data_IF_577458706510
#
_entry.id   IF_577458706510
#
_cell.length_a   1.000
_cell.length_b   1.000
_cell.length_c   1.000
_cell.angle_alpha   90.00
_cell.angle_beta   90.00
_cell.angle_gamma   90.00
#
_symmetry.space_group_name_H-M   'P 1'
#
loop_
_entity.id
_entity.type
_entity.pdbx_description
1 polymer ?
#
# COMPACT_ATOMS: atom_id res chain seq x y z
N UNK A 1 34.45 10.21 -1.11
CA UNK A 1 33.44 9.04 -1.02
C UNK A 1 31.80 9.09 -1.23
N UNK A 2 31.61 10.88 -1.34
CA UNK A 2 30.72 11.51 -1.49
C UNK A 2 29.70 11.08 -2.79
N UNK A 3 30.68 10.80 -3.75
CA UNK A 3 29.75 10.56 -5.21
C UNK A 3 28.69 9.08 -5.75
N UNK A 4 29.66 8.26 -4.66
CA UNK A 4 28.33 6.94 -5.17
C UNK A 4 27.24 6.70 -4.34
N UNK A 5 27.10 8.13 -3.54
CA UNK A 5 25.67 7.62 -2.75
C UNK A 5 24.09 8.07 -3.56
N UNK A 6 24.97 9.26 -4.60
CA UNK A 6 23.91 9.71 -5.13
C UNK A 6 23.43 8.55 -6.36
N UNK A 7 24.29 7.95 -6.70
CA UNK A 7 23.55 7.14 -8.34
C UNK A 7 23.23 5.85 -7.18
N UNK A 8 23.82 4.94 -6.19
CA UNK A 8 23.08 4.03 -5.86
C UNK A 8 21.89 3.88 -4.95
N UNK A 9 21.09 5.38 -4.12
CA UNK A 9 20.05 5.47 -4.05
C UNK A 9 19.03 5.90 -5.02
N UNK A 10 19.34 6.51 -5.97
CA UNK A 10 18.60 6.08 -7.54
C UNK A 10 18.37 5.18 -8.24
N UNK A 11 19.36 4.05 -7.93
CA UNK A 11 19.17 2.07 -8.34
C UNK A 11 18.30 1.70 -7.37
N UNK A 12 18.21 2.15 -5.83
CA UNK A 12 17.60 1.46 -5.25
C UNK A 12 16.07 1.86 -5.29
N UNK A 13 15.86 3.62 -5.63
CA UNK A 13 14.23 4.02 -5.97
C UNK A 13 13.91 3.02 -7.07
N UNK A 14 14.64 3.34 -8.25
CA UNK A 14 14.56 2.74 -9.72
C UNK A 14 13.88 1.13 -9.09
N UNK A 15 14.82 0.68 -8.70
CA UNK A 15 14.53 -1.06 -8.73
C UNK A 15 13.58 -1.19 -7.55
N UNK A 16 12.88 -0.85 -6.53
CA UNK A 16 12.00 -0.97 -5.95
C UNK A 16 10.56 -0.54 -6.33
N UNK A 17 10.52 0.82 -7.26
CA UNK A 17 9.53 1.15 -8.10
C UNK A 17 9.04 0.13 -8.97
N UNK A 18 10.16 0.30 -10.31
CA UNK A 18 10.03 -0.85 -11.16
C UNK A 18 9.62 -2.04 -10.39
N UNK A 19 10.27 -2.87 -9.41
CA UNK A 19 9.84 -4.73 -9.26
C UNK A 19 8.56 -4.66 -8.45
N UNK A 20 8.15 -3.61 -7.72
CA UNK A 20 7.34 -3.67 -6.64
C UNK A 20 5.08 -3.39 -7.86
N UNK A 21 6.50 -2.11 -8.51
CA UNK A 21 5.19 -2.03 -9.91
C UNK A 21 4.81 -2.86 -11.19
N UNK A 22 5.72 -3.89 -11.47
CA UNK A 22 5.95 -5.19 -11.88
C UNK A 22 5.29 -6.44 -11.71
N UNK A 23 5.31 -6.47 -9.65
CA UNK A 23 4.56 -7.32 -9.39
C UNK A 23 3.22 -7.05 -9.22
N UNK A 24 2.32 -6.83 -9.62
CA UNK A 24 1.25 -6.48 -9.79
C UNK A 24 0.69 -5.28 -8.46
N UNK A 25 1.65 -4.34 -8.50
CA UNK A 25 1.41 -3.38 -7.88
C UNK A 25 2.00 -3.48 -5.94
N UNK A 26 2.81 -4.61 -5.86
CA UNK A 26 2.83 -5.24 -5.02
C UNK A 26 1.77 -5.30 -3.62
N UNK A 27 0.80 -5.56 -4.34
CA UNK A 27 -0.59 -5.68 -3.84
C UNK A 27 -0.70 -6.82 -2.64
N UNK A 28 -0.38 -8.07 -3.25
CA UNK A 28 -0.35 -9.32 -2.21
C UNK A 28 0.70 -9.40 -1.16
N UNK A 29 0.50 -9.96 0.11
CA UNK A 29 1.38 -10.44 0.79
C UNK A 29 2.87 -10.86 0.77
N UNK A 30 2.48 -12.02 0.17
CA UNK A 30 3.72 -12.68 -0.59
C UNK A 30 4.69 -11.15 -0.87
N UNK A 31 4.36 -10.11 -2.05
CA UNK A 31 5.14 -8.94 -2.60
C UNK A 31 5.47 -7.71 -1.70
N UNK A 32 4.69 -8.05 -1.18
CA UNK A 32 5.51 -6.76 -0.04
C UNK A 32 6.15 -7.05 1.34
N UNK A 33 5.98 -8.71 1.61
CA UNK A 33 6.67 -9.16 2.52
C UNK A 33 8.00 -9.46 2.16
N UNK A 34 8.53 -9.97 0.49
CA UNK A 34 9.32 -10.33 0.28
C UNK A 34 10.17 -8.74 0.18
N UNK A 35 9.41 -7.22 -0.11
CA UNK A 35 9.88 -6.61 -0.42
C UNK A 35 10.49 -5.85 0.67
N UNK A 36 9.74 -5.70 2.04
CA UNK A 36 10.50 -5.82 3.40
C UNK A 36 11.63 -6.67 3.81
N UNK A 37 11.47 -7.88 3.08
CA UNK A 37 12.47 -8.58 3.80
C UNK A 37 14.01 -7.99 2.91
N UNK A 38 14.08 -8.03 2.05
CA UNK A 38 14.95 -7.17 0.75
C UNK A 38 15.27 -5.79 0.97
N UNK A 39 14.58 -5.20 1.79
CA UNK A 39 14.47 -3.46 1.96
C UNK A 39 15.57 -3.72 3.84
N UNK A 40 14.79 -4.23 4.49
CA UNK A 40 15.28 -4.56 5.58
C UNK A 40 17.03 -4.84 5.74
N UNK A 41 16.91 -5.58 5.24
CA UNK A 41 18.25 -6.80 4.62
C UNK A 41 19.72 -5.28 4.05
N UNK A 42 19.25 -5.15 3.03
CA UNK A 42 19.38 -3.75 2.66
C UNK A 42 20.08 -2.72 3.90
N UNK A 43 18.85 -2.44 4.53
CA UNK A 43 19.18 -1.13 5.58
C UNK A 43 20.42 -2.04 6.63
N UNK A 44 19.90 -3.45 7.23
CA UNK A 44 20.97 -3.92 7.97
C UNK A 44 22.63 -3.61 7.30
N UNK A 45 22.58 -4.28 6.13
CA UNK A 45 23.83 -3.98 5.34
C UNK A 45 24.33 -2.78 5.23
N UNK A 46 23.84 -2.00 4.84
CA UNK A 46 23.97 -0.47 5.04
C UNK A 46 24.89 -0.14 6.50
N UNK A 47 23.69 0.00 7.64
CA UNK A 47 24.20 0.17 8.89
C UNK A 47 25.77 -0.71 9.42
N UNK A 48 25.42 -1.79 9.02
CA UNK A 48 27.08 -2.36 9.49
C UNK A 48 28.26 -1.99 8.78
N UNK A 49 27.82 -1.81 7.54
CA UNK A 49 28.95 -1.20 6.76
C UNK A 49 29.59 0.54 6.79
N UNK A 50 28.03 1.12 6.31
CA UNK A 50 28.48 2.53 6.40
C UNK A 50 28.01 3.47 7.60
N UNK A 51 27.29 2.79 8.45
CA UNK A 51 26.82 3.30 9.71
C UNK A 51 25.30 4.34 9.23
N UNK A 52 25.30 5.00 9.99
CA UNK A 52 23.88 6.22 9.73
C UNK A 52 23.88 7.43 9.88
N UNK A 53 23.12 8.62 9.53
CA UNK A 53 22.47 9.75 9.86
C UNK A 53 21.53 9.40 11.18
N UNK A 54 21.95 10.27 12.12
CA UNK A 54 20.74 10.58 13.28
C UNK A 54 19.60 11.15 12.52
N UNK A 55 18.36 11.11 12.44
CA UNK A 55 17.08 11.65 12.01
C UNK A 55 16.78 13.05 12.71
N UNK A 56 16.81 13.43 11.81
CA UNK A 56 16.66 15.22 11.83
C UNK A 56 14.76 15.13 12.57
N UNK A 57 14.31 16.35 12.82
CA UNK A 57 13.04 16.76 13.64
C UNK A 57 11.90 15.90 12.54
N UNK A 58 11.99 16.68 11.40
CA UNK A 58 10.71 16.29 10.39
C UNK A 58 10.58 14.41 10.08
N UNK A 59 12.51 13.62 9.92
CA UNK A 59 12.09 12.53 9.49
C UNK A 59 12.19 12.01 10.76
N UNK A 60 13.21 12.22 11.97
CA UNK A 60 12.25 11.11 13.74
C UNK A 60 10.33 11.58 13.29
N UNK A 61 10.38 12.38 13.49
CA UNK A 61 8.43 12.79 13.14
C UNK A 61 7.94 11.28 12.58
N UNK A 62 8.20 11.73 10.95
CA UNK A 62 8.20 10.96 10.21
C UNK A 62 8.28 8.98 10.30
N UNK A 63 9.08 8.71 10.54
CA UNK A 63 9.72 7.89 11.09
C UNK A 63 9.02 6.99 12.40
N UNK A 64 8.55 8.08 13.60
CA UNK A 64 7.93 7.79 14.80
C UNK A 64 6.44 7.46 14.06
N UNK A 65 5.73 8.26 13.27
CA UNK A 65 4.51 8.06 12.86
C UNK A 65 4.52 6.57 12.07
N UNK A 66 5.23 6.12 11.32
CA UNK A 66 5.18 4.90 10.78
C UNK A 66 5.22 3.91 11.35
N UNK A 67 6.32 3.85 12.59
CA UNK A 67 6.70 3.05 13.49
C UNK A 67 5.44 3.08 14.27
N UNK A 68 4.66 3.46 15.28
CA UNK A 68 3.66 3.74 15.77
C UNK A 68 2.18 3.13 14.82
N UNK A 69 2.20 4.06 13.87
CA UNK A 69 0.92 3.55 12.88
C UNK A 69 1.39 1.84 12.67
N UNK A 70 2.34 1.19 12.38
CA UNK A 70 2.95 -0.21 12.25
C UNK A 70 2.69 -0.71 13.50
N UNK A 71 2.53 -0.56 14.61
CA UNK A 71 2.49 -1.22 15.91
C UNK A 71 1.10 -1.12 16.21
N UNK A 72 0.07 0.14 16.17
CA UNK A 72 -1.03 0.25 16.00
C UNK A 72 -1.69 -0.87 15.15
N UNK A 73 -1.31 -1.13 13.67
CA UNK A 73 -1.95 -1.64 13.28
C UNK A 73 -1.91 -3.19 13.91
N UNK A 74 -0.60 -3.79 13.97
CA UNK A 74 -0.24 -4.75 14.34
C UNK A 74 -1.15 -5.29 15.70
N UNK A 75 -1.28 -4.06 17.06
CA UNK A 75 -2.05 -4.45 18.12
C UNK A 75 -3.36 -4.51 17.69
N UNK A 76 -3.89 -4.04 16.39
CA UNK A 76 -5.40 -4.33 16.43
C UNK A 76 -6.15 -5.70 16.28
N UNK A 77 -5.05 -6.69 15.77
CA UNK A 77 -5.15 -7.70 16.44
C UNK A 77 -6.18 -8.30 17.46
N UNK A 78 -5.89 -7.08 18.77
CA UNK A 78 -6.24 -7.84 20.25
C UNK A 78 -7.53 -7.42 20.04
N UNK A 79 -8.02 -6.33 19.28
CA UNK A 79 -9.88 -6.68 19.37
C UNK A 79 -10.54 -6.43 18.03
N UNK A 80 -9.91 -6.59 17.13
CA UNK A 80 -10.11 -7.23 15.61
C UNK A 80 -11.00 -7.63 15.31
N UNK A 81 -12.45 -7.67 14.31
CA UNK A 81 -13.25 -8.48 14.28
C UNK A 81 -12.82 -9.62 13.50
N UNK A 82 -11.49 -9.78 12.66
CA UNK A 82 -10.86 -10.73 12.00
C UNK A 82 -9.19 -10.42 12.53
N UNK A 83 -8.72 -11.47 13.82
CA UNK A 83 -7.98 -10.96 14.30
C UNK A 83 -6.51 -10.97 12.96
N UNK A 84 -6.57 -12.20 11.84
CA UNK A 84 -5.55 -12.72 11.12
C UNK A 84 -5.26 -11.40 10.10
N UNK A 85 -6.04 -10.86 9.76
CA UNK A 85 -5.65 -9.46 8.48
C UNK A 85 -4.86 -8.53 9.48
N UNK A 86 -5.25 -8.24 10.59
CA UNK A 86 -4.14 -7.11 11.37
C UNK A 86 -2.51 -7.63 10.85
N UNK A 87 -2.44 -8.84 11.13
CA UNK A 87 -1.07 -9.94 11.45
C UNK A 87 -0.64 -9.42 9.83
N UNK A 88 -1.55 -9.98 8.91
CA UNK A 88 -1.08 -9.40 7.39
C UNK A 88 -1.04 -8.35 6.94
N UNK A 89 -1.92 -7.23 7.32
CA UNK A 89 -1.59 -5.95 6.97
C UNK A 89 -0.31 -5.14 7.38
N UNK A 90 0.24 -5.58 9.08
CA UNK A 90 1.47 -5.08 9.68
C UNK A 90 2.72 -4.94 8.80
N UNK A 91 2.78 -6.02 8.61
CA UNK A 91 4.34 -6.02 7.37
C UNK A 91 4.26 -4.88 6.13
N UNK A 92 2.83 -4.52 5.73
CA UNK A 92 2.87 -3.46 4.42
C UNK A 92 3.44 -2.74 5.36
N UNK A 93 2.58 -2.18 6.40
CA UNK A 93 3.42 -0.68 7.21
C UNK A 93 4.58 -0.88 7.78
N UNK A 94 5.26 -1.55 7.94
CA UNK A 94 6.27 -1.50 8.04
C UNK A 94 6.88 -1.48 7.01
N UNK A 95 6.85 -1.98 6.08
CA UNK A 95 8.06 -2.20 4.81
C UNK A 95 7.77 -0.44 4.60
N UNK A 96 6.91 0.45 5.00
CA UNK A 96 6.66 1.82 4.35
C UNK A 96 7.63 3.09 5.31
N UNK A 97 7.86 2.12 6.88
CA UNK A 97 8.79 2.59 7.85
C UNK A 97 10.81 2.26 7.42
N UNK A 98 10.39 1.22 6.84
CA UNK A 98 11.75 0.64 6.54
C UNK A 98 12.35 1.22 4.98
N UNK A 99 11.31 1.48 4.35
CA UNK A 99 11.72 2.19 3.30
C UNK A 99 12.24 3.52 3.34
N UNK A 100 11.51 4.32 4.43
CA UNK A 100 11.57 5.68 5.00
C UNK A 100 12.83 5.76 5.77
N UNK A 101 13.26 5.17 6.68
CA UNK A 101 14.47 4.58 7.14
C UNK A 101 15.54 4.42 6.31
N UNK A 102 15.29 3.64 5.55
CA UNK A 102 16.88 3.29 4.42
C UNK A 102 17.46 4.89 4.10
N UNK A 103 16.40 5.74 3.63
CA UNK A 103 16.16 7.39 2.91
C UNK A 103 17.61 8.16 4.09
N UNK A 104 16.38 8.06 5.58
CA UNK A 104 16.63 9.02 6.32
C UNK A 104 18.35 8.59 7.16
N UNK A 105 18.49 7.17 6.87
CA UNK A 105 20.15 6.98 7.50
C UNK A 105 21.13 7.19 6.36
N UNK A 106 20.79 6.59 4.96
CA UNK A 106 21.87 7.53 4.11
C UNK A 106 21.56 8.93 3.95
N UNK A 107 20.91 9.46 4.89
CA UNK A 107 21.03 11.18 4.91
C UNK A 107 21.17 12.15 3.73
N UNK A 108 22.16 13.10 4.21
CA UNK A 108 22.34 13.74 3.01
C UNK A 108 22.99 13.11 1.47
N UNK A 109 23.77 11.86 1.59
CA UNK A 109 24.37 11.04 0.63
C UNK A 109 23.37 11.04 -0.40
N UNK A 110 22.45 11.00 -0.15
CA UNK A 110 21.22 11.28 -1.26
C UNK A 110 20.46 12.20 -1.39
N UNK A 111 20.76 12.59 -2.83
CA UNK A 111 20.47 14.05 -3.03
C UNK A 111 18.18 13.59 -3.54
N UNK A 112 17.46 14.59 -3.29
CA UNK A 112 16.31 14.72 -3.41
C UNK A 112 16.15 14.33 -5.27
N UNK A 113 16.93 14.95 -6.09
CA UNK A 113 17.04 14.38 -7.70
C UNK A 113 17.17 13.15 -8.07
N UNK A 114 18.35 12.73 -7.26
CA UNK A 114 18.36 11.36 -7.85
C UNK A 114 17.48 10.32 -7.22
N UNK A 115 16.51 10.59 -5.98
CA UNK A 115 15.19 9.72 -5.81
C UNK A 115 13.98 9.95 -6.83
N UNK A 116 14.23 11.77 -7.03
CA UNK A 116 13.58 11.59 -8.07
C UNK A 116 13.55 11.27 -9.43
N UNK A 117 14.94 11.08 -9.57
CA UNK A 117 15.36 9.98 -11.14
C UNK A 117 15.42 8.86 -10.98
N UNK A 118 15.10 8.02 -10.03
CA UNK A 118 14.97 6.72 -9.79
C UNK A 118 13.73 6.24 -9.70
N UNK A 119 12.68 6.94 -9.47
CA UNK A 119 11.32 6.84 -9.34
C UNK A 119 10.63 7.26 -10.82
N UNK A 120 10.58 7.93 -11.34
CA UNK A 120 10.59 8.54 -12.91
C UNK A 120 11.02 7.30 -13.83
N UNK A 121 12.22 7.10 -13.71
CA UNK A 121 12.81 5.66 -14.42
C UNK A 121 12.70 4.88 -14.25
N UNK A 122 12.15 4.26 -12.87
CA UNK A 122 11.01 2.73 -12.56
C UNK A 122 9.57 3.12 -12.84
N UNK A 123 9.00 4.61 -13.09
CA UNK A 123 7.63 4.36 -13.66
C UNK A 123 7.70 4.88 -14.80
N UNK A 124 8.59 5.06 -15.61
CA UNK A 124 8.62 4.93 -17.07
C UNK A 124 8.81 4.09 -17.55
N UNK A 125 9.90 2.93 -17.18
CA UNK A 125 9.97 1.49 -17.31
C UNK A 125 8.63 0.55 -17.72
N UNK A 126 7.95 0.88 -16.62
CA UNK A 126 6.79 0.13 -16.21
C UNK A 126 5.70 0.73 -16.98
N UNK A 127 5.77 2.14 -17.41
CA UNK A 127 4.67 2.33 -17.96
C UNK A 127 4.75 2.33 -19.95
N UNK A 128 6.51 2.24 -20.13
CA UNK A 128 6.51 1.74 -21.28
C UNK A 128 6.42 -0.07 -21.63
N UNK A 129 6.61 -0.81 -20.82
CA UNK A 129 6.14 -1.98 -20.47
C UNK A 129 4.54 -2.33 -20.55
N UNK A 130 3.93 -1.50 -20.12
CA UNK A 130 2.56 -0.91 -20.48
C UNK A 130 2.11 -0.83 -21.78
N UNK A 131 2.36 0.19 -22.53
CA UNK A 131 2.52 0.28 -23.82
C UNK A 131 2.77 -0.62 -24.69
N UNK A 132 3.63 -1.47 -24.71
CA UNK A 132 4.49 -2.67 -25.61
C UNK A 132 3.17 -3.53 -25.45
N UNK A 133 2.61 -4.26 -24.40
CA UNK A 133 1.75 -5.04 -23.72
C UNK A 133 0.61 -4.51 -24.73
N UNK A 134 -0.26 -3.09 -24.64
CA UNK A 134 -1.75 -3.08 -24.91
C UNK A 134 -0.99 -3.18 -26.69
N UNK A 135 0.32 -2.55 -27.33
CA UNK A 135 0.60 -2.52 -28.36
C UNK A 135 0.28 -4.19 -29.21
N UNK A 136 0.97 -5.21 -28.23
CA UNK A 136 0.79 -6.49 -28.83
C UNK A 136 -0.36 -6.77 -28.91
N UNK A 137 -1.63 -6.95 -27.76
CA UNK A 137 -2.73 -7.23 -27.29
C UNK A 137 -3.75 -6.47 -28.42
N UNK A 138 -3.20 -5.73 -29.68
CA UNK A 138 -4.31 -5.21 -30.98
C UNK A 138 -5.59 -4.23 -30.03
N UNK A 139 -5.16 -3.49 -28.80
CA UNK A 139 -6.33 -2.90 -28.62
C UNK A 139 -7.47 -3.75 -27.90
N UNK A 140 -7.41 -5.00 -27.67
CA UNK A 140 -8.37 -5.83 -26.86
C UNK A 140 -7.81 -6.05 -25.74
N UNK A 141 -7.86 -5.15 -25.03
CA UNK A 141 -7.20 -4.67 -23.89
C UNK A 141 -8.13 -4.35 -22.75
N UNK A 142 -9.03 -3.71 -23.11
CA UNK A 142 -10.56 -3.67 -22.24
C UNK A 142 -11.17 -4.86 -21.84
N UNK A 143 -11.36 -5.73 -22.70
CA UNK A 143 -12.14 -6.86 -22.52
C UNK A 143 -10.94 -7.71 -21.55
N UNK A 144 -9.57 -7.67 -21.16
CA UNK A 144 -9.15 -8.41 -20.77
C UNK A 144 -8.44 -8.47 -19.59
N UNK A 145 -8.39 -6.95 -19.24
CA UNK A 145 -7.88 -6.73 -17.88
C UNK A 145 -6.64 -6.41 -18.55
N UNK A 146 -6.13 -6.40 -19.39
CA UNK A 146 -4.26 -5.94 -19.76
C UNK A 146 -4.31 -4.54 -20.00
N UNK A 147 -4.73 -3.65 -19.41
CA UNK A 147 -4.96 -2.35 -19.25
C UNK A 147 -3.53 -1.76 -18.80
N UNK A 148 -3.18 -2.62 -17.45
CA UNK A 148 -2.31 -1.86 -16.64
C UNK A 148 -1.28 -3.09 -15.92
N UNK A 149 -0.97 -4.04 -17.23
CA UNK A 149 -0.24 -5.18 -17.42
C UNK A 149 1.71 -4.44 -17.08
N UNK A 150 2.74 -4.69 -16.28
CA UNK A 150 2.50 -5.70 -15.27
C UNK A 150 2.14 -5.19 -13.60
N UNK A 151 1.02 -4.32 -13.97
CA UNK A 151 0.81 -3.36 -12.47
C UNK A 151 -0.16 -3.76 -11.90
N UNK A 152 -0.79 -4.76 -12.61
CA UNK A 152 -2.45 -5.30 -11.99
C UNK A 152 -3.60 -4.14 -12.05
N UNK A 153 -3.39 -3.00 -11.79
CA UNK A 153 -4.17 -1.62 -11.06
C UNK A 153 -3.97 -0.58 -12.21
N UNK A 154 -5.22 -0.01 -13.53
CA UNK A 154 -4.88 0.61 -14.30
C UNK A 154 -5.14 2.51 -13.57
N UNK A 155 -5.81 2.41 -12.41
CA UNK A 155 -5.79 3.86 -11.20
C UNK A 155 -4.70 3.58 -10.81
N UNK A 156 -3.68 2.84 -9.81
CA UNK A 156 -2.39 2.65 -9.48
C UNK A 156 -1.39 2.89 -10.79
N UNK A 157 -1.32 2.46 -11.77
CA UNK A 157 -0.44 2.92 -12.83
C UNK A 157 -0.82 3.87 -12.97
N UNK A 158 -1.96 4.91 -13.42
CA UNK A 158 -2.23 5.96 -14.16
C UNK A 158 -1.32 7.09 -12.86
N UNK A 159 -1.93 6.59 -11.65
CA UNK A 159 -1.11 7.73 -10.52
C UNK A 159 0.59 7.71 -10.25
N UNK A 160 0.63 6.48 -10.82
CA UNK A 160 2.56 6.15 -10.88
C UNK A 160 2.74 7.43 -11.68
N UNK A 161 2.19 7.18 -13.43
CA UNK A 161 2.95 8.23 -14.49
C UNK A 161 2.68 9.44 -13.79
N UNK A 162 1.34 9.84 -13.34
CA UNK A 162 1.18 11.25 -12.80
C UNK A 162 1.76 12.01 -11.84
N UNK A 163 2.50 11.18 -11.05
CA UNK A 163 3.21 11.72 -9.53
C UNK A 163 4.87 11.66 -10.61
N UNK A 164 4.94 10.68 -11.73
CA UNK A 164 6.65 10.65 -12.34
C UNK A 164 6.23 11.82 -13.27
N UNK A 165 5.57 12.41 -13.74
CA UNK A 165 4.96 13.85 -14.52
C UNK A 165 5.60 15.10 -13.45
N UNK A 166 4.80 15.00 -12.67
CA UNK A 166 5.14 16.13 -11.39
C UNK A 166 7.01 16.12 -11.35
N UNK A 167 7.42 15.02 -11.07
CA UNK A 167 8.88 14.45 -10.38
C UNK A 167 9.96 15.07 -11.43
N UNK A 168 9.32 15.10 -12.79
CA UNK A 168 10.10 15.87 -13.89
C UNK A 168 10.12 16.97 -13.52
N UNK A 169 9.86 18.12 -13.11
CA UNK A 169 10.30 19.28 -12.77
C UNK A 169 11.10 19.34 -11.73
N UNK A 170 11.57 18.28 -11.61
CA UNK A 170 12.73 18.57 -10.42
C UNK A 170 14.20 18.21 -11.12
N UNK A 171 13.46 17.68 -12.44
CA UNK A 171 15.44 16.93 -13.17
C UNK A 171 15.65 17.97 -14.21
N UNK A 172 16.58 17.71 -14.62
CA UNK A 172 17.52 18.32 -16.02
C UNK A 172 16.65 17.76 -17.29
N UNK A 173 16.71 18.75 -17.95
CA UNK A 173 15.70 18.66 -19.40
C UNK A 173 16.14 17.31 -20.09
N UNK A 174 16.82 16.90 -20.17
CA UNK A 174 17.25 15.53 -20.87
C UNK A 174 16.32 15.01 -20.49
N UNK A 175 16.10 14.56 -19.06
CA UNK A 175 14.82 13.72 -18.27
C UNK A 175 13.35 14.04 -18.70
N UNK A 176 12.62 14.90 -19.42
CA UNK A 176 11.64 15.50 -20.35
C UNK A 176 11.37 14.31 -21.36
N UNK A 177 12.64 12.98 -21.69
CA UNK A 177 12.30 11.90 -22.74
C UNK A 177 10.99 10.96 -22.19
N UNK A 178 11.23 10.98 -20.44
CA UNK A 178 10.05 9.98 -19.94
C UNK A 178 9.03 10.71 -20.32
N UNK A 179 8.77 11.79 -20.09
CA UNK A 179 7.07 12.64 -20.67
C UNK A 179 6.11 12.04 -21.41
N UNK A 180 6.39 12.06 -22.17
CA UNK A 180 5.53 11.39 -22.92
C UNK A 180 5.29 10.12 -23.71
N UNK A 181 5.90 8.89 -22.63
CA UNK A 181 5.68 7.66 -22.07
C UNK A 181 4.87 7.60 -20.93
N UNK A 182 5.06 8.71 -20.17
CA UNK A 182 4.56 8.71 -18.92
C UNK A 182 2.97 8.93 -19.39
N UNK A 183 2.66 10.29 -19.78
CA UNK A 183 1.22 11.16 -20.51
C UNK A 183 0.96 9.90 -21.57
N UNK A 184 1.20 9.45 -22.08
CA UNK A 184 0.73 8.25 -23.17
C UNK A 184 -0.19 7.33 -22.03
N UNK A 185 0.80 6.01 -21.08
CA UNK A 185 0.18 5.83 -20.65
C UNK A 185 -0.69 6.23 -19.60
N UNK A 186 -0.87 7.17 -18.86
CA UNK A 186 -1.81 7.99 -18.07
C UNK A 186 -3.01 8.27 -18.64
N UNK A 187 -2.68 8.64 -20.18
CA UNK A 187 -4.31 8.82 -21.07
C UNK A 187 -4.81 7.79 -21.09
N UNK A 188 -4.39 6.34 -21.78
CA UNK A 188 -4.74 5.20 -21.90
C UNK A 188 -5.19 4.96 -20.54
N UNK A 189 -5.39 4.64 -19.36
CA UNK A 189 -5.99 4.64 -18.37
C UNK A 189 -6.96 4.88 -17.99
N UNK A 190 -7.50 6.55 -18.37
CA UNK A 190 -8.34 6.85 -18.55
C UNK A 190 -8.95 7.61 -16.67
N UNK A 191 -8.18 7.82 -15.94
CA UNK A 191 -8.30 7.26 -14.49
C UNK A 191 -8.41 8.78 -13.76
N UNK A 192 -9.34 9.32 -13.96
CA UNK A 192 -10.36 10.51 -13.21
C UNK A 192 -9.70 10.76 -11.97
N UNK A 193 -9.55 9.46 -11.40
CA UNK A 193 -8.79 9.85 -9.76
C UNK A 193 -7.32 10.21 -9.96
N UNK A 194 -6.31 9.84 -11.04
CA UNK A 194 -4.91 10.58 -11.11
C UNK A 194 -4.73 11.28 -12.06
N UNK A 195 -5.79 11.95 -12.70
CA UNK A 195 -5.89 13.50 -13.43
C UNK A 195 -6.00 14.48 -12.63
N UNK A 196 -7.23 14.21 -11.48
CA UNK A 196 -7.25 15.38 -10.26
C UNK A 196 -6.50 15.27 -9.54
N UNK A 197 -5.33 14.03 -9.26
CA UNK A 197 -4.16 14.14 -8.56
C UNK A 197 -3.37 14.84 -9.00
N UNK A 198 -2.69 14.51 -10.15
CA UNK A 198 -1.72 15.52 -11.25
C UNK A 198 -2.09 17.04 -11.35
N UNK A 199 -3.77 17.74 -11.63
CA UNK A 199 -4.14 18.63 -11.27
C UNK A 199 -3.78 19.52 -9.85
N UNK A 200 -4.15 18.76 -9.20
CA UNK A 200 -3.64 18.96 -7.73
C UNK A 200 -2.03 19.34 -7.64
N UNK A 201 -1.44 18.67 -7.76
CA UNK A 201 -0.10 18.55 -7.80
C UNK A 201 0.06 19.43 -8.84
N UNK A 202 0.08 20.31 -9.65
CA UNK A 202 0.43 21.30 -10.51
C UNK A 202 -0.60 22.65 -9.54
N UNK A 203 -1.34 22.67 -9.16
CA UNK A 203 -1.99 23.49 -8.40
C UNK A 203 -1.51 23.70 -6.92
N UNK A 204 -0.77 22.91 -6.62
CA UNK A 204 0.56 23.32 -5.22
C UNK A 204 1.94 23.85 -5.89
N UNK A 205 2.03 23.01 -6.95
CA UNK A 205 3.61 23.94 -7.37
C UNK A 205 3.43 25.57 -8.07
N UNK A 206 2.19 25.25 -8.76
CA UNK A 206 2.12 27.11 -9.01
C UNK A 206 1.64 27.89 -8.04
N UNK A 207 0.74 27.52 -6.64
CA UNK A 207 1.06 28.09 -5.60
C UNK A 207 2.37 28.20 -5.27
N UNK A 208 3.14 27.52 -4.99
CA UNK A 208 4.46 27.47 -4.89
C UNK A 208 5.31 28.63 -4.97
N UNK A 209 5.52 28.22 -6.33
CA UNK A 209 6.55 28.79 -7.36
C UNK A 209 5.74 30.82 -7.89
N UNK A 210 4.87 30.58 -8.13
CA UNK A 210 3.40 31.53 -8.98
C UNK A 210 3.24 32.89 -7.93
N UNK A 211 3.94 33.41 -7.13
CA UNK A 211 3.13 34.53 -6.09
C UNK A 211 2.10 35.22 -6.49
N UNK A 212 2.35 35.74 -7.62
CA UNK A 212 1.47 36.53 -8.92
C UNK A 212 -0.06 36.05 -8.58
N UNK A 213 -0.31 34.58 -8.49
CA UNK A 213 -1.03 33.66 -8.74
C UNK A 213 -2.04 32.91 -7.94
N UNK A 214 -1.19 33.18 -6.72
CA UNK A 214 -1.41 32.63 -5.78
C UNK A 214 -3.15 32.79 -5.18
N UNK A 215 -3.39 34.19 -5.41
CA UNK A 215 -5.07 34.33 -4.94
C UNK A 215 -6.09 33.55 -5.77
N UNK A 216 -5.87 33.40 -7.29
CA UNK A 216 -6.56 32.82 -7.96
C UNK A 216 -6.58 31.09 -8.33
N UNK A 217 -5.30 30.41 -7.41
CA UNK A 217 -4.71 29.22 -7.51
C UNK A 217 -5.56 28.53 -6.54
N UNK A 218 -5.22 29.39 -5.06
CA UNK A 218 -5.78 29.44 -4.09
C UNK A 218 -7.76 28.94 -4.00
N UNK A 219 -7.95 30.15 -5.23
CA UNK A 219 -9.68 29.99 -5.14
C UNK A 219 -10.24 29.16 -6.19
N UNK A 220 -8.90 28.07 -7.19
CA UNK A 220 -9.85 27.22 -8.19
C UNK A 220 -9.34 26.24 -6.84
N UNK A 221 -8.25 25.67 -5.85
CA UNK A 221 -8.80 24.64 -5.24
C UNK A 221 -9.50 24.44 -4.44
N UNK A 222 -10.09 25.78 -3.65
CA UNK A 222 -11.20 25.67 -2.90
C UNK A 222 -12.63 25.27 -3.14
N UNK A 223 -12.70 25.71 -4.83
CA UNK A 223 -13.54 25.46 -5.79
C UNK A 223 -13.53 24.02 -5.88
N UNK A 224 -12.27 22.96 -5.78
CA UNK A 224 -12.30 21.80 -6.36
C UNK A 224 -12.79 20.64 -4.83
N UNK A 225 -12.03 21.44 -3.59
CA UNK A 225 -12.29 20.72 -2.16
C UNK A 225 -13.91 20.92 -2.19
N UNK A 226 -14.64 22.02 -2.56
CA UNK A 226 -15.98 22.08 -2.18
C UNK A 226 -16.91 21.34 -3.39
N UNK A 227 -16.56 21.06 -4.50
CA UNK A 227 -16.80 20.17 -5.57
C UNK A 227 -16.48 18.75 -5.69
N UNK A 228 -15.77 18.31 -4.87
CA UNK A 228 -15.37 17.13 -4.23
C UNK A 228 -16.35 16.06 -4.16
N UNK A 229 -17.07 16.31 -2.69
CA UNK A 229 -18.27 15.49 -2.71
C UNK A 229 -19.31 15.11 -3.12
N UNK A 230 -19.54 16.19 -3.69
CA UNK A 230 -20.96 16.13 -5.20
C UNK A 230 -20.32 15.57 -5.85
N UNK A 231 -18.97 15.67 -7.20
CA UNK A 231 -18.39 14.48 -8.22
C UNK A 231 -18.78 12.89 -7.72
N UNK A 232 -19.02 12.69 -6.51
CA UNK A 232 -18.57 11.05 -5.83
C UNK A 232 -19.73 10.79 -5.35
N UNK A 233 -21.04 11.67 -4.82
CA UNK A 233 -21.79 11.20 -3.80
C UNK A 233 -23.17 10.64 -4.79
N UNK A 234 -23.00 10.49 -5.74
CA UNK A 234 -23.72 9.21 -6.91
C UNK A 234 -23.04 8.23 -7.35
N UNK A 235 -21.86 8.25 -7.39
CA UNK A 235 -20.66 6.74 -7.73
C UNK A 235 -20.80 5.66 -6.90
N UNK A 236 -19.95 4.11 -7.22
CA UNK A 236 -19.72 3.13 -6.00
C UNK A 236 -18.86 3.66 -5.05
N UNK A 237 -17.65 4.22 -5.50
CA UNK A 237 -17.06 5.09 -4.39
C UNK A 237 -17.83 5.68 -2.98
N UNK A 238 -19.06 6.24 -3.06
CA UNK A 238 -19.86 6.59 -2.31
C UNK A 238 -20.42 6.13 -1.13
N UNK A 239 -20.85 4.82 -1.69
CA UNK A 239 -21.28 3.89 -1.19
C UNK A 239 -20.18 3.20 -0.74
N UNK A 240 -18.94 2.75 -0.59
CA UNK A 240 -17.56 2.10 -0.08
C UNK A 240 -17.61 3.19 0.97
N UNK A 241 -17.58 4.46 0.72
CA UNK A 241 -17.28 6.04 1.94
C UNK A 241 -18.16 5.77 3.35
N UNK A 242 -19.35 5.70 2.73
CA UNK A 242 -20.73 5.32 3.73
C UNK A 242 -20.82 4.01 4.55
N UNK A 243 -19.96 2.90 3.92
CA UNK A 243 -19.73 2.01 4.46
C UNK A 243 -19.25 1.77 5.55
N UNK A 244 -17.83 2.22 5.28
CA UNK A 244 -16.79 2.90 6.13
C UNK A 244 -17.33 3.68 7.29
N UNK A 245 -18.07 4.78 7.08
CA UNK A 245 -18.09 5.81 8.44
C UNK A 245 -19.29 5.07 9.22
N UNK A 246 -19.93 4.17 8.67
CA UNK A 246 -20.85 3.04 9.68
C UNK A 246 -20.15 2.55 10.50
N UNK A 247 -19.60 1.26 9.66
CA UNK A 247 -17.77 0.74 10.38
C UNK A 247 -17.34 1.75 11.38
N UNK A 248 -16.70 2.94 10.95
CA UNK A 248 -16.48 3.84 12.30
C UNK A 248 -17.09 4.12 13.37
N UNK A 249 -18.51 4.81 13.05
CA UNK A 249 -19.58 4.74 14.17
C UNK A 249 -19.75 3.35 14.73
N UNK A 250 -19.39 2.15 14.50
CA UNK A 250 -19.70 1.29 14.87
C UNK A 250 -18.62 0.78 16.38
N UNK A 251 -17.57 1.32 15.69
CA UNK A 251 -16.20 1.16 16.47
C UNK A 251 -15.35 2.46 16.39
N UNK A 252 -15.92 3.95 17.45
CA UNK A 252 -15.66 4.81 16.93
C UNK A 252 -13.85 5.09 18.16
N UNK A 253 -13.72 4.34 18.73
CA UNK A 253 -12.29 4.82 19.55
C UNK A 253 -11.32 3.58 18.86
N UNK A 254 -11.05 2.74 18.49
CA UNK A 254 -9.81 1.64 18.00
C UNK A 254 -10.33 1.13 16.80
N UNK A 255 -11.76 1.50 16.07
CA UNK A 255 -11.82 0.78 14.82
C UNK A 255 -11.97 -0.86 14.90
N UNK A 256 -12.31 -0.98 13.89
CA UNK A 256 -12.78 -2.46 13.65
C UNK A 256 -11.72 -3.91 13.76
N UNK A 257 -10.59 -3.60 13.38
CA UNK A 257 -9.14 -3.79 13.20
C UNK A 257 -8.81 -3.74 11.67
N UNK A 258 -7.11 -3.50 11.85
CA UNK A 258 -6.66 -3.69 10.35
C UNK A 258 -7.39 -4.78 9.41
N UNK A 259 -7.50 -4.42 7.89
CA UNK A 259 -8.21 -5.44 7.25
C UNK A 259 -9.65 -5.82 7.11
N UNK A 260 -10.50 -4.87 7.86
CA UNK A 260 -11.63 -5.57 7.91
C UNK A 260 -12.87 -4.86 7.15
N UNK A 261 -12.41 -3.84 6.25
CA UNK A 261 -13.49 -3.36 5.66
C UNK A 261 -14.33 -4.06 4.96
N UNK A 262 -13.37 -5.38 4.09
CA UNK A 262 -14.12 -5.75 3.57
C UNK A 262 -15.22 -6.60 3.86
N UNK A 263 -15.45 -7.21 4.93
CA UNK A 263 -15.73 -8.03 5.95
C UNK A 263 -17.24 -6.59 6.06
N UNK A 264 -17.08 -5.49 6.22
CA UNK A 264 -18.44 -4.41 6.28
C UNK A 264 -18.81 -4.41 5.09
N UNK A 265 -18.32 -4.13 4.17
CA UNK A 265 -18.74 -4.03 2.77
C UNK A 265 -19.55 -5.23 2.37
N UNK A 266 -19.23 -6.18 2.37
CA UNK A 266 -19.58 -8.00 2.43
C UNK A 266 -21.53 -7.73 3.19
N UNK A 267 -20.93 -7.28 4.42
CA UNK A 267 -22.99 -7.20 5.06
C UNK A 267 -23.67 -5.90 4.24
N UNK A 268 -23.14 -5.09 4.20
CA UNK A 268 -24.12 -3.68 3.76
C UNK A 268 -24.26 -3.51 2.50
N UNK A 269 -22.97 -3.93 1.53
CA UNK A 269 -23.33 -4.00 -0.19
C UNK A 269 -24.99 -4.09 -0.73
N UNK A 270 -25.65 -3.58 -1.09
CA UNK A 270 -26.64 -3.84 -2.42
C UNK A 270 -26.62 -4.18 -3.32
N UNK A 271 -25.21 -4.20 -3.84
CA UNK A 271 -24.83 -4.40 -5.05
C UNK A 271 -23.89 -5.88 -5.62
N UNK A 272 -23.70 -6.58 -6.50
CA UNK A 272 -23.44 -7.75 -6.87
C UNK A 272 -21.37 -7.62 -6.48
N UNK A 273 -21.17 -6.07 -6.53
CA UNK A 273 -19.40 -6.11 -6.58
C UNK A 273 -18.93 -6.18 -5.17
N UNK A 274 -17.62 -6.96 -5.23
CA UNK A 274 -16.96 -7.28 -4.15
C UNK A 274 -15.85 -6.45 -3.92
N UNK A 275 -15.47 -5.71 -2.61
CA UNK A 275 -14.08 -4.84 -2.87
C UNK A 275 -13.50 -5.24 -1.26
N UNK A 276 -12.25 -4.90 -1.74
CA UNK A 276 -11.70 -5.33 -0.08
C UNK A 276 -11.28 -3.98 0.61
N UNK A 277 -11.52 -3.06 0.13
CA UNK A 277 -10.77 -1.39 0.27
C UNK A 277 -11.86 -0.34 0.05
N UNK A 278 -11.95 0.43 0.97
CA UNK A 278 -13.11 1.80 1.11
C UNK A 278 -12.57 2.84 -0.55
N UNK A 279 -11.34 2.50 -0.67
CA UNK A 279 -11.49 3.62 -1.91
C UNK A 279 -10.95 5.19 -1.44
N UNK A 280 -10.75 4.85 0.09
CA UNK A 280 -9.70 6.50 0.39
C UNK A 280 -9.06 6.02 1.64
N UNK A 281 -8.13 6.24 1.74
CA UNK A 281 -7.31 5.67 2.74
C UNK A 281 -7.43 6.67 4.21
N UNK A 282 -8.33 8.02 3.78
CA UNK A 282 -8.38 8.44 5.06
C UNK A 282 -9.60 7.50 5.87
N UNK A 283 -10.80 7.17 5.24
CA UNK A 283 -11.63 6.57 5.71
C UNK A 283 -11.67 5.29 6.00
N UNK A 284 -11.44 4.86 5.16
CA UNK A 284 -11.09 3.17 5.91
C UNK A 284 -9.43 3.26 6.83
N UNK A 285 -8.34 4.10 6.94
CA UNK A 285 -7.71 3.80 8.42
C UNK A 285 -8.84 4.39 9.58
N UNK A 286 -9.57 5.32 9.41
CA UNK A 286 -10.58 5.83 10.42
C UNK A 286 -11.43 4.61 10.74
N UNK A 287 -11.78 3.70 9.57
CA UNK A 287 -12.88 2.74 10.35
C UNK A 287 -12.31 1.65 10.76
N UNK A 288 -10.75 1.06 10.60
CA UNK A 288 -10.56 -0.02 10.80
C UNK A 288 -9.68 0.20 11.91
N UNK A 289 -8.91 1.37 12.13
CA UNK A 289 -7.86 1.56 13.50
C UNK A 289 -8.44 3.26 14.10
N UNK A 290 -9.58 3.45 13.77
CA UNK A 290 -9.47 4.52 14.97
C UNK A 290 -9.11 5.82 14.58
N UNK A 291 -9.69 7.06 15.27
CA UNK A 291 -9.57 8.28 15.26
C UNK A 291 -7.65 8.10 15.44
N UNK A 292 -6.77 7.45 16.35
CA UNK A 292 -5.22 7.22 16.51
C UNK A 292 -4.76 6.97 15.52
N UNK A 293 -5.40 5.75 14.75
CA UNK A 293 -4.71 5.12 13.19
C UNK A 293 -4.73 6.62 12.35
N UNK A 294 -5.69 7.20 12.65
CA UNK A 294 -5.84 8.22 11.04
C UNK A 294 -4.92 9.40 11.59
N UNK A 295 -4.96 9.63 12.69
CA UNK A 295 -4.08 10.83 12.94
C UNK A 295 -2.40 10.75 13.06
N UNK A 296 -1.76 8.99 13.07
CA UNK A 296 -0.84 8.38 12.76
C UNK A 296 -0.41 8.81 11.20
N UNK A 297 -1.77 8.06 10.54
CA UNK A 297 -1.61 8.28 8.91
C UNK A 297 -1.12 9.94 8.39
N UNK A 298 -2.13 10.74 9.36
CA UNK A 298 -2.28 12.13 8.67
C UNK A 298 -0.86 12.45 9.12
N UNK A 299 -0.28 12.26 10.23
CA UNK A 299 1.09 12.61 10.50
C UNK A 299 2.20 12.37 9.38
N UNK A 300 2.07 11.38 9.62
CA UNK A 300 3.00 10.50 8.10
C UNK A 300 2.80 11.13 6.82
N UNK A 301 1.79 11.55 6.16
CA UNK A 301 1.44 12.12 5.06
C UNK A 301 1.82 14.00 5.37
N UNK A 302 1.92 14.64 6.34
CA UNK A 302 1.59 16.07 6.41
C UNK A 302 2.87 17.06 7.01
N UNK A 303 3.87 15.67 7.50
CA UNK A 303 4.99 15.77 7.90
C UNK A 303 6.34 16.16 6.62
N UNK A 304 5.83 14.98 5.95
CA UNK A 304 7.05 15.38 4.86
C UNK A 304 6.30 16.31 3.73
N UNK A 305 5.33 16.69 3.49
CA UNK A 305 4.75 17.73 3.13
C UNK A 305 5.20 19.50 3.15
N UNK A 306 5.26 19.22 4.59
CA UNK A 306 5.66 20.67 5.06
C UNK A 306 6.88 20.61 5.21
N UNK A 307 8.14 19.49 5.39
CA UNK A 307 9.46 19.23 5.10
C UNK A 307 9.94 19.80 3.55
N UNK A 308 9.04 19.56 2.82
CA UNK A 308 9.05 19.72 1.21
C UNK A 308 8.70 21.19 1.15
N UNK A 309 7.68 21.47 1.56
CA UNK A 309 7.73 23.23 1.75
C UNK A 309 8.58 24.45 2.29
N UNK A 310 9.22 23.25 3.59
CA UNK A 310 10.30 24.44 4.08
C UNK A 310 11.39 24.08 3.78
N UNK A 311 12.17 23.06 3.05
CA UNK A 311 13.26 22.63 2.03
C UNK A 311 13.21 23.65 0.50
N UNK A 312 11.85 24.37 0.53
CA UNK A 312 12.11 24.89 -1.17
C UNK A 312 11.90 23.95 -1.99
N UNK A 313 11.52 22.66 -2.11
CA UNK A 313 11.41 21.73 -2.82
C UNK A 313 9.96 21.72 -3.48
N UNK A 314 9.69 22.39 -3.82
CA UNK A 314 8.21 22.69 -4.32
C UNK A 314 7.45 21.70 -5.85
N UNK A 315 8.45 20.76 -6.60
CA UNK A 315 8.37 19.20 -7.37
C UNK A 315 8.09 18.61 -6.07
N UNK A 316 8.71 17.97 -5.49
CA UNK A 316 8.25 17.19 -4.40
C UNK A 316 7.01 17.46 -3.42
N UNK A 317 7.06 18.61 -3.05
CA UNK A 317 5.94 19.12 -2.13
C UNK A 317 4.75 18.60 -3.25
N UNK A 318 4.48 19.17 -4.59
CA UNK A 318 3.62 19.09 -5.38
C UNK A 318 2.95 17.51 -5.81
N UNK A 319 4.51 16.26 -5.39
CA UNK A 319 4.26 15.25 -5.84
C UNK A 319 3.57 14.94 -4.19
N UNK A 320 4.10 15.23 -3.55
CA UNK A 320 3.01 14.30 -2.28
C UNK A 320 1.48 14.98 -2.05
N UNK A 321 1.56 16.18 -2.52
CA UNK A 321 0.07 16.59 -2.81
C UNK A 321 -0.80 15.47 -3.63
N UNK A 322 0.00 15.77 -4.73
CA UNK A 322 -0.98 14.35 -5.83
C UNK A 322 -1.68 13.54 -5.06
N UNK A 323 -0.04 12.37 -4.82
CA UNK A 323 0.10 11.49 -3.92
C UNK A 323 -1.31 11.50 -2.86
N UNK A 324 -1.22 12.65 -1.89
CA UNK A 324 -2.28 12.32 -0.76
C UNK A 324 -3.98 12.97 -1.33
N UNK A 325 -4.13 13.13 -2.55
CA UNK A 325 -4.91 13.43 -3.04
C UNK A 325 -6.08 12.11 -4.10
N UNK A 326 -4.87 11.51 -4.82
CA UNK A 326 -5.14 10.66 -4.99
C UNK A 326 -5.26 8.90 -3.91
N UNK A 327 -4.78 9.36 -3.08
CA UNK A 327 -5.24 8.42 -1.57
C UNK A 327 -6.73 8.72 -1.15
N UNK A 328 -7.04 9.90 -1.28
CA UNK A 328 -8.13 10.42 -0.98
C UNK A 328 -9.45 9.71 -1.75
N UNK A 329 -9.13 9.47 -2.37
CA UNK A 329 -10.12 8.74 -3.81
C UNK A 329 -9.99 7.53 -4.67
N UNK A 330 -9.00 6.39 -3.68
CA UNK A 330 -8.91 5.48 -4.30
C UNK A 330 -7.61 4.43 -2.93
N UNK A 331 -7.16 3.52 -3.06
CA UNK A 331 -6.82 2.73 -1.87
C UNK A 331 -5.03 2.45 -2.38
N UNK A 332 -5.13 3.38 -2.88
CA UNK A 332 -3.28 3.62 -3.20
C UNK A 332 -2.39 3.49 -2.29
N UNK A 333 -3.12 3.73 -1.23
CA UNK A 333 -1.80 3.03 0.44
C UNK A 333 -1.82 1.83 0.12
N UNK A 334 -2.54 0.79 0.11
CA UNK A 334 -2.49 -0.57 -0.21
C UNK A 334 -1.65 -0.95 -1.39
N UNK A 335 -0.91 -0.40 -2.24
CA UNK A 335 -0.50 -0.50 -3.05
C UNK A 335 0.73 -0.06 -3.16
N UNK A 336 1.97 -0.89 -2.76
CA UNK A 336 3.32 -0.54 -2.16
C UNK A 336 4.15 0.20 -3.64
N UNK A 337 3.63 -0.50 -5.19
CA UNK A 337 4.03 0.13 -6.03
C UNK A 337 4.09 1.50 -6.02
N UNK A 338 2.98 1.96 -5.49
CA UNK A 338 2.75 3.81 -5.32
C UNK A 338 3.40 3.99 -4.19
N UNK A 339 3.03 3.81 -3.29
CA UNK A 339 3.72 4.44 -2.24
C UNK A 339 4.56 4.21 -1.64
N UNK A 340 5.36 3.58 -2.47
CA UNK A 340 7.12 2.88 -1.68
C UNK A 340 7.71 4.20 -2.30
N UNK A 341 7.35 4.75 -3.74
CA UNK A 341 8.42 5.58 -4.73
C UNK A 341 7.74 7.23 -3.67
N UNK A 342 6.55 7.03 -3.49
CA UNK A 342 6.67 8.56 -2.75
C UNK A 342 7.27 8.43 -1.13
N UNK A 343 7.07 7.25 -0.58
CA UNK A 343 8.03 7.84 0.33
C UNK A 343 9.59 7.60 0.71
N UNK A 344 9.83 7.12 -0.40
CA UNK A 344 11.53 8.08 -1.26
C UNK A 344 11.49 9.28 -0.85
N UNK A 345 9.94 9.80 -1.52
CA UNK A 345 10.54 11.08 -1.99
C UNK A 345 9.54 12.22 -0.34
N UNK A 346 9.08 11.68 0.08
CA UNK A 346 8.90 12.03 1.61
C UNK A 346 10.06 12.09 2.63
N UNK A 347 10.42 11.07 2.28
CA UNK A 347 11.90 10.75 3.28
C UNK A 347 13.23 11.64 2.83
N UNK A 348 13.47 11.80 1.52
CA UNK A 348 14.58 12.77 1.23
C UNK A 348 14.05 14.30 1.17
N UNK A 349 12.43 14.35 1.47
CA UNK A 349 12.20 16.00 2.04
C UNK A 349 12.09 15.96 3.53
N UNK A 350 12.21 15.79 3.70
CA UNK A 350 12.29 15.45 5.54
C UNK A 350 13.91 15.85 6.05
N UNK A 351 14.94 14.96 5.23
CA UNK A 351 16.00 14.92 5.25
C UNK A 351 16.50 16.25 4.98
N UNK A 352 15.74 16.91 3.87
CA UNK A 352 16.62 17.64 3.37
C UNK A 352 15.63 19.41 4.37
N UNK A 353 15.04 18.87 4.88
CA UNK A 353 14.25 20.00 5.80
C UNK A 353 15.46 19.91 7.16
N UNK A 354 16.10 19.27 7.14
CA UNK A 354 16.47 19.50 8.72
C UNK A 354 18.56 20.05 8.23
N UNK A 355 18.90 20.20 9.18
CA UNK A 355 20.36 20.43 9.08
C UNK A 355 21.45 19.22 9.13
N UNK A 356 22.49 19.14 8.50
CA UNK A 356 23.32 18.32 8.61
C UNK A 356 22.99 17.11 10.20
N UNK A 357 23.26 16.60 10.55
CA UNK A 357 23.13 15.59 11.75
C UNK A 357 24.31 14.96 12.07
N UNK A 358 24.55 14.23 13.72
CA UNK A 358 25.65 13.46 14.09
C UNK A 358 25.62 12.07 13.67
N UNK A 359 26.39 11.32 13.42
CA UNK A 359 26.51 10.13 13.30
C UNK A 359 25.63 9.33 13.90
N UNK A 360 24.49 8.44 14.07
CA UNK A 360 23.91 7.71 14.35
C UNK A 360 24.64 6.41 15.38
N UNK A 361 24.11 5.83 16.33
CA UNK A 361 24.73 4.65 17.12
C UNK A 361 24.48 3.75 16.71
N UNK A 362 25.39 3.16 16.36
CA UNK A 362 25.34 1.34 15.58
C UNK A 362 24.71 0.67 16.22
N UNK A 363 25.27 0.31 18.02
CA UNK A 363 24.96 -0.50 18.90
C UNK A 363 23.31 -0.26 19.10
N UNK A 364 22.69 0.50 18.80
CA UNK A 364 21.38 0.90 18.34
C UNK A 364 20.39 0.12 17.55
N UNK A 365 20.77 0.87 16.36
CA UNK A 365 20.53 0.86 14.60
C UNK A 365 20.51 -0.69 14.60
N UNK A 366 21.71 -1.32 14.72
CA UNK A 366 22.20 -2.67 14.14
C UNK A 366 21.42 -3.81 14.76
N UNK A 367 21.23 -4.26 16.57
CA UNK A 367 19.91 -4.54 17.09
C UNK A 367 18.23 -4.34 16.38
N UNK A 368 18.15 -3.55 15.88
CA UNK A 368 16.71 -2.76 15.71
C UNK A 368 16.13 -3.46 14.18
N UNK A 369 17.24 -3.14 13.10
CA UNK A 369 17.11 -3.53 11.92
C UNK A 369 17.51 -5.22 11.65
N UNK A 370 18.37 -5.56 12.53
CA UNK A 370 18.63 -7.19 12.93
C UNK A 370 16.91 -7.92 13.63
N UNK A 371 16.47 -7.44 14.16
CA UNK A 371 14.98 -7.74 14.67
C UNK A 371 13.93 -7.45 13.58
N UNK A 372 13.84 -6.71 12.91
CA UNK A 372 13.09 -6.08 11.85
C UNK A 372 13.55 -6.97 10.24
N UNK A 373 14.53 -7.81 10.18
CA UNK A 373 14.87 -8.06 8.81
C UNK A 373 14.21 -9.63 9.68
N UNK A 374 14.88 -10.42 10.84
CA UNK A 374 14.39 -11.46 11.30
C UNK A 374 12.56 -11.62 11.45
N UNK A 375 11.97 -10.66 11.84
CA UNK A 375 10.43 -10.32 11.30
C UNK A 375 9.61 -10.68 10.04
N UNK A 376 10.38 -9.89 9.15
CA UNK A 376 10.11 -9.90 8.25
C UNK A 376 10.66 -10.83 7.26
N UNK A 377 11.48 -12.29 7.69
CA UNK A 377 12.33 -13.54 7.55
C UNK A 377 10.52 -13.97 7.59
N UNK A 378 10.45 -13.92 8.97
CA UNK A 378 9.13 -14.97 9.19
C UNK A 378 8.16 -14.45 8.55
N UNK A 379 7.76 -13.30 8.15
CA UNK A 379 6.61 -13.08 7.42
C UNK A 379 6.72 -13.77 6.25
N UNK A 380 8.00 -13.25 5.70
CA UNK A 380 7.82 -13.85 3.96
C UNK A 380 7.96 -15.41 4.08
N UNK A 381 8.46 -16.12 5.03
CA UNK A 381 8.64 -17.61 5.02
C UNK A 381 7.03 -18.31 5.38
N UNK A 382 6.07 -17.20 6.24
CA UNK A 382 4.81 -17.60 5.68
C UNK A 382 3.91 -17.31 4.84
N UNK A 383 4.21 -16.17 3.81
CA UNK A 383 3.38 -15.80 2.99
C UNK A 383 3.84 -16.85 1.83
N UNK A 384 4.83 -16.94 1.44
CA UNK A 384 5.74 -17.89 0.48
C UNK A 384 5.28 -19.40 0.74
N UNK A 385 5.27 -20.12 2.14
CA UNK A 385 4.34 -21.61 1.92
C UNK A 385 2.90 -21.35 1.53
N UNK A 386 2.19 -20.43 2.46
CA UNK A 386 0.71 -20.02 1.91
C UNK A 386 0.53 -19.97 0.17
N UNK A 387 1.57 -19.13 -0.29
CA UNK A 387 1.20 -19.33 -1.63
C UNK A 387 1.49 -20.57 -2.66
N UNK A 388 2.83 -21.24 -2.09
CA UNK A 388 2.79 -22.55 -2.52
C UNK A 388 1.85 -23.69 -2.29
N UNK A 389 1.22 -23.55 -1.21
CA UNK A 389 0.04 -24.32 -0.40
C UNK A 389 -1.19 -24.25 -1.75
N UNK A 390 -1.52 -22.98 -1.93
CA UNK A 390 -2.48 -22.24 -2.63
C UNK A 390 -2.25 -22.62 -4.19
N UNK A 391 -0.92 -22.49 -4.73
CA UNK A 391 -0.59 -23.02 -6.16
C UNK A 391 -0.62 -25.05 -6.26
N UNK A 392 -0.13 -25.35 -4.98
CA UNK A 392 -0.20 -26.75 -5.01
C UNK A 392 -2.08 -27.07 -5.03
N UNK A 393 -2.81 -26.30 -4.39
CA UNK A 393 -4.34 -26.92 -4.29
C UNK A 393 -5.06 -25.83 -5.87
N UNK A 394 -4.38 -25.65 -6.68
CA UNK A 394 -4.81 -25.03 -7.85
C UNK A 394 -4.94 -26.15 -9.13
N UNK A 395 -3.56 -26.95 -8.92
CA UNK A 395 -3.44 -27.47 -9.38
C UNK A 395 -3.53 -29.20 -9.30
N UNK A 396 -4.10 -29.05 -8.16
CA UNK A 396 -4.98 -30.58 -7.88
C UNK A 396 -3.84 -31.05 -7.04
N UNK A 397 -2.68 -30.90 -6.55
CA UNK A 397 -1.94 -31.66 -5.82
C UNK A 397 -2.16 -31.34 -4.34
N UNK A 398 -3.49 -31.91 -3.76
CA UNK A 398 -4.07 -31.93 -2.27
C UNK A 398 -3.18 -32.67 -1.78
N UNK A 399 -2.16 -33.25 -1.57
CA UNK A 399 -0.82 -33.81 -0.42
C UNK A 399 0.14 -32.55 -0.29
N UNK A 400 0.47 -32.06 -1.29
CA UNK A 400 1.32 -31.05 -0.90
C UNK A 400 0.66 -29.45 -0.78
N UNK A 401 -0.10 -29.58 -0.74
CA UNK A 401 -1.24 -28.45 -0.35
C UNK A 401 -1.61 -28.44 1.28
N UNK A 402 -1.60 -29.59 1.40
CA UNK A 402 -2.02 -29.69 3.03
C UNK A 402 -0.70 -29.46 3.77
N UNK A 403 0.80 -30.23 2.97
CA UNK A 403 1.93 -30.02 3.50
C UNK A 403 2.50 -28.94 3.71
N UNK A 404 2.16 -28.01 2.65
CA UNK A 404 2.74 -26.48 2.83
C UNK A 404 2.10 -25.22 3.59
N UNK A 405 0.76 -25.99 3.41
CA UNK A 405 -0.09 -25.32 4.78
C UNK A 405 -0.02 -25.85 5.89
N UNK A 406 0.78 -27.11 6.38
CA UNK A 406 0.60 -27.07 7.64
C UNK A 406 2.34 -26.85 8.01
N UNK A 407 3.12 -26.31 7.01
CA UNK A 407 4.72 -25.36 7.10
C UNK A 407 4.47 -24.16 7.11
N UNK A 408 3.19 -23.68 7.05
CA UNK A 408 3.02 -22.30 7.07
C UNK A 408 2.13 -21.78 8.47
N UNK A 409 1.67 -23.05 9.18
CA UNK A 409 1.52 -22.78 10.38
C UNK A 409 2.25 -22.85 10.95
N UNK A 410 3.52 -23.64 11.04
CA UNK A 410 4.64 -23.25 12.11
C UNK A 410 4.95 -21.86 11.88
N UNK A 411 4.80 -21.17 10.93
CA UNK A 411 5.66 -19.92 11.31
C UNK A 411 4.47 -18.61 11.80
N UNK A 412 3.11 -19.14 11.19
CA UNK A 412 1.94 -18.11 11.58
C UNK A 412 1.11 -18.75 11.63
N UNK A 413 0.91 -19.65 12.76
CA UNK A 413 -0.01 -19.97 13.27
C UNK A 413 -1.35 -19.67 13.86
N UNK A 414 -1.48 -18.67 13.44
CA UNK A 414 -2.35 -17.37 13.54
C UNK A 414 -3.55 -17.64 12.23
N UNK A 415 -2.53 -18.22 10.99
CA UNK A 415 -3.28 -18.06 9.78
C UNK A 415 -4.87 -18.95 9.46
N UNK A 416 -5.64 -18.12 9.55
CA UNK A 416 -7.00 -18.91 9.18
C UNK A 416 -6.80 -19.74 7.84
N UNK A 417 -6.27 -18.61 6.61
CA UNK A 417 -6.42 -19.37 5.59
C UNK A 417 -5.04 -20.71 4.73
N UNK A 418 -4.64 -20.59 6.17
CA UNK A 418 -3.52 -21.91 5.83
C UNK A 418 -4.33 -22.84 6.59
N UNK A 419 -5.57 -23.50 7.42
CA UNK A 419 -5.95 -23.99 8.09
C UNK A 419 -7.24 -24.14 6.54
N UNK A 420 -7.86 -23.20 6.30
CA UNK A 420 -8.91 -22.98 5.22
C UNK A 420 -8.63 -23.72 3.63
N UNK A 421 -6.85 -23.92 3.36
CA UNK A 421 -6.20 -24.93 2.38
C UNK A 421 -6.69 -26.21 2.92
N UNK A 422 -6.06 -26.49 3.94
CA UNK A 422 -6.03 -27.43 4.99
C UNK A 422 -7.53 -28.37 4.70
N UNK A 423 -8.77 -27.64 4.97
CA UNK A 423 -9.49 -27.67 4.81
C UNK A 423 -10.06 -28.58 3.33
N UNK A 424 -9.55 -27.38 2.50
CA UNK A 424 -9.98 -27.70 0.95
C UNK A 424 -9.01 -29.16 0.41
N UNK A 425 -7.74 -29.01 0.54
CA UNK A 425 -7.11 -30.22 0.32
C UNK A 425 -7.74 -31.64 1.04
N UNK A 426 -8.34 -31.98 2.03
CA UNK A 426 -8.34 -32.94 3.54
C UNK A 426 -10.19 -33.28 3.14
N UNK A 427 -10.77 -32.45 2.56
CA UNK A 427 -12.28 -32.31 3.25
C UNK A 427 -12.71 -32.17 4.22
N UNK A 428 -12.08 -31.21 5.12
CA UNK A 428 -11.87 -31.26 6.93
C UNK A 428 -12.87 -30.48 7.19
N UNK A 429 -13.46 -30.83 7.23
CA UNK A 429 -14.62 -29.79 8.55
C UNK A 429 -14.03 -29.61 10.01
N UNK A 430 -13.29 -30.50 10.32
CA UNK A 430 -12.26 -29.95 11.34
C UNK A 430 -11.41 -28.98 11.23
N UNK A 431 -10.92 -29.13 10.26
CA UNK A 431 -9.76 -27.84 10.05
C UNK A 431 -10.56 -26.54 9.33
N UNK A 432 -11.49 -26.44 8.76
CA UNK A 432 -12.60 -25.19 8.91
C UNK A 432 -13.01 -24.91 9.86
N UNK A 433 -13.61 -25.75 10.62
CA UNK A 433 -13.47 -25.22 12.44
C UNK A 433 -12.33 -24.39 12.97
N UNK A 434 -11.20 -24.80 12.66
CA UNK A 434 -10.32 -23.90 13.02
C UNK A 434 -9.72 -22.62 12.69
N UNK A 435 -10.26 -22.58 11.49
CA UNK A 435 -9.87 -21.47 10.27
C UNK A 435 -11.16 -20.68 10.74
N UNK A 436 -12.13 -20.79 11.15
CA UNK A 436 -13.31 -19.99 11.69
C UNK A 436 -12.86 -20.00 13.21
N UNK A 437 -12.61 -20.44 14.02
CA UNK A 437 -12.06 -20.13 15.46
C UNK A 437 -11.33 -19.03 14.91
N UNK A 438 -10.61 -18.79 14.23
CA UNK A 438 -9.70 -17.59 14.18
C UNK A 438 -10.19 -16.36 13.44
N UNK A 439 -10.74 -16.59 12.08
CA UNK A 439 -11.57 -15.25 11.77
C UNK A 439 -13.43 -15.79 11.49
N UNK A 440 -13.91 -15.41 12.07
CA UNK A 440 -15.36 -15.87 12.59
C UNK A 440 -16.28 -14.75 11.16
N UNK A 441 -15.80 -14.09 10.88
CA UNK A 441 -16.17 -13.01 9.83
C UNK A 441 -15.98 -13.19 8.35
N UNK A 442 -15.21 -14.15 8.00
CA UNK A 442 -14.86 -15.16 6.70
C UNK A 442 -16.10 -15.60 6.31
N UNK A 443 -16.72 -15.23 5.45
CA UNK A 443 -18.43 -15.98 5.12
C UNK A 443 -17.56 -17.42 4.16
N UNK A 444 -16.35 -17.05 3.36
CA UNK A 444 -15.92 -17.92 2.74
C UNK A 444 -15.46 -19.08 3.46
N UNK A 445 -15.02 -19.24 4.73
CA UNK A 445 -14.58 -20.31 5.68
C UNK A 445 -16.27 -21.13 6.05
N UNK A 446 -16.99 -20.99 6.17
CA UNK A 446 -18.35 -21.01 6.53
C UNK A 446 -19.06 -21.87 5.80
N UNK A 447 -18.85 -21.33 4.23
CA UNK A 447 -19.33 -21.71 2.93
C UNK A 447 -18.84 -22.84 2.95
N UNK A 448 -17.49 -22.76 2.56
CA UNK A 448 -16.46 -24.17 3.03
C UNK A 448 -17.26 -25.09 3.62
N UNK A 449 -17.15 -24.96 4.72
CA UNK A 449 -17.77 -25.66 6.18
C UNK A 449 -18.64 -26.03 5.72
N UNK A 450 -19.77 -25.46 5.19
CA UNK A 450 -21.56 -26.01 4.86
C UNK A 450 -21.15 -27.57 3.49
N UNK A 451 -20.20 -27.00 2.26
CA UNK A 451 -19.58 -28.03 1.59
C UNK A 451 -19.74 -29.54 2.12
N UNK A 452 -18.73 -29.35 3.12
CA UNK A 452 -18.24 -31.12 3.40
C UNK A 452 -19.03 -31.36 5.17
N UNK A 453 -19.81 -30.45 5.02
CA UNK A 453 -20.99 -30.89 6.93
C UNK A 453 -22.51 -31.67 5.79
N UNK A 454 -23.38 -32.22 6.80
CA UNK A 454 -24.49 -32.64 6.17
C UNK A 454 -25.20 -32.20 7.96
N UNK A 455 -26.56 -32.19 7.61
CA UNK A 455 -27.70 -31.93 8.51
C UNK A 455 -27.55 -30.54 9.27
N UNK A 456 -27.53 -30.41 10.32
CA UNK A 456 -27.85 -29.27 11.17
C UNK A 456 -26.45 -28.51 11.03
N UNK A 457 -25.17 -29.46 11.29
CA UNK A 457 -24.15 -28.05 11.16
C UNK A 457 -23.80 -27.38 9.43
N UNK A 458 -24.12 -28.56 8.52
CA UNK A 458 -24.23 -27.61 7.28
C UNK A 458 -25.20 -26.40 7.47
N UNK A 459 -26.68 -26.35 7.94
CA UNK A 459 -27.27 -25.47 8.38
C UNK A 459 -27.29 -23.87 8.84
N UNK A 460 -26.28 -24.46 9.94
CA UNK A 460 -25.98 -23.41 10.60
C UNK A 460 -25.30 -22.78 9.95
N UNK A 461 -24.12 -23.27 8.96
CA UNK A 461 -23.30 -23.07 8.37
C UNK A 461 -23.24 -22.45 7.14
N UNK A 462 -24.23 -22.40 6.67
CA UNK A 462 -24.71 -21.63 5.44
C UNK A 462 -26.08 -20.61 5.90
N UNK A 463 -26.49 -20.32 7.41
CA UNK A 463 -27.41 -18.94 7.64
C UNK A 463 -25.95 -18.58 8.35
N UNK A 464 -24.87 -18.81 8.25
CA UNK A 464 -23.56 -17.92 9.36
C UNK A 464 -23.19 -17.06 7.51
N UNK A 465 -23.23 -18.00 6.92
CA UNK A 465 -22.21 -17.76 5.57
C UNK A 465 -23.37 -16.55 4.88
N UNK A 466 -24.60 -16.79 4.45
CA UNK A 466 -25.36 -15.88 4.26
C UNK A 466 -25.75 -14.50 4.96
N UNK A 467 -25.22 -14.73 6.43
CA UNK A 467 -25.35 -13.33 7.61
C UNK A 467 -24.44 -12.21 7.03
N UNK A 468 -23.41 -12.85 6.67
CA UNK A 468 -22.09 -12.38 6.62
C UNK A 468 -21.89 -12.00 5.25
N UNK A 469 -22.36 -12.59 4.04
CA UNK A 469 -22.15 -11.99 2.70
C UNK A 469 -23.71 -12.44 2.41
N UNK A 470 -24.78 -11.81 2.49
CA UNK A 470 -26.28 -11.90 2.24
C UNK A 470 -26.71 -11.93 0.45
N UNK A 471 -25.59 -11.31 -0.29
CA UNK A 471 -25.90 -11.15 -1.80
C UNK A 471 -24.91 -12.43 -2.28
N UNK A 472 -23.59 -13.34 -1.80
CA UNK A 472 -23.79 -14.55 -1.78
C UNK A 472 -24.48 -15.66 -1.87
N UNK A 473 -25.99 -15.10 -1.33
CA UNK A 473 -26.34 -16.51 -1.23
C UNK A 473 -27.65 -16.55 -2.75
N UNK A 474 -27.41 -16.12 -3.26
CA UNK A 474 -28.27 -15.99 -4.60
C UNK A 474 -28.50 -17.58 -4.95
N UNK A 475 -29.56 -18.07 -5.69
CA UNK A 475 -30.19 -19.17 -6.06
C UNK A 475 -29.59 -19.92 -6.34
#
# INVERSE_FOLDING_TARGET
>A
MDRLGGPAGAGVAFALTAGLAADAGGYNALSYDRALLVVAGIALAGVLVAGGERPGLFAATLLGALALLTAWTAASWLWSESPPRALVEAPRVALYAVVAGVVVLAGRRVSPAWIAGGVVGGATLVAAWNLVVLVQHHGRAQASGVLADPFGYANGLALLCALGIVLLLRLPRPALVAAPVLAADLALQESTGALAALAAAFLAYGLLTRPRLRRVLAAVALAGVVAAPFAFAGHLRGRYWRAALHESAAHPVGGSGAGTFANWWLRERQVPFSTREAHSVYLETLAELGPLGLALLLAALAVPLAAAVRAREPALAAALVGYDVGAAVDFHWELPGVTVPMLFVAAAACVRASPPQAPARRTVMVPAFAVVTACALLAYAGAARLAGAEDALRVGDQARAAADARAALRVAPFSADAWGVIGDAEGSATAYRRAIALDRNDWSLWLRLANVSKGEPRRLALREAARLNPLASGP
#
